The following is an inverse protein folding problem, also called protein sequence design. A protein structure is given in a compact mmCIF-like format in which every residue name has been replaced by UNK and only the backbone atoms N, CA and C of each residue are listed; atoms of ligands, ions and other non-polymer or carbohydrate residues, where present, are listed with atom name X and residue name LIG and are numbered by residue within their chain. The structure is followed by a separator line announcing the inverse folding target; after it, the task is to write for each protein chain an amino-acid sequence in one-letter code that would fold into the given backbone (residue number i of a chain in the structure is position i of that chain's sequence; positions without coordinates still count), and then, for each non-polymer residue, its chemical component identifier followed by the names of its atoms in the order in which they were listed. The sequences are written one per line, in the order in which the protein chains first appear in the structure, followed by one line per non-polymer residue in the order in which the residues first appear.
data_IF_451764658410
#
_entry.id   IF_451764658410
#
_cell.length_a   1.000
_cell.length_b   1.000
_cell.length_c   1.000
_cell.angle_alpha   90.00
_cell.angle_beta   90.00
_cell.angle_gamma   90.00
#
_symmetry.space_group_name_H-M   'P 1'
#
loop_
_entity.id
_entity.type
_entity.pdbx_description
1 polymer ?
#
# COMPACT_ATOMS: atom_id res chain seq x y z
N UNK A 1 -16.69 -19.14 11.41
CA UNK A 1 -15.89 -18.81 12.70
C UNK A 1 -14.66 -18.39 12.09
N UNK A 2 -13.97 -18.50 11.15
CA UNK A 2 -12.64 -17.79 10.20
C UNK A 2 -12.59 -16.87 10.59
N UNK A 3 -13.32 -15.77 9.68
CA UNK A 3 -12.77 -14.63 9.01
C UNK A 3 -13.24 -13.23 9.76
N UNK A 4 -14.18 -13.54 11.09
CA UNK A 4 -14.45 -12.68 12.10
C UNK A 4 -13.33 -12.91 12.76
N UNK A 5 -12.18 -13.78 13.33
CA UNK A 5 -11.27 -14.35 13.91
C UNK A 5 -10.38 -13.42 13.16
N UNK A 6 -9.96 -13.62 12.32
CA UNK A 6 -8.97 -13.15 11.19
C UNK A 6 -9.10 -11.08 11.67
N UNK A 7 -9.94 -11.00 11.42
CA UNK A 7 -10.43 -9.38 11.28
C UNK A 7 -10.00 -8.91 13.00
N UNK A 8 -11.06 -9.67 13.72
CA UNK A 8 -10.38 -9.09 14.94
C UNK A 8 -8.72 -9.34 15.39
N UNK A 9 -7.93 -10.38 14.72
CA UNK A 9 -6.40 -10.66 14.98
C UNK A 9 -5.72 -9.53 14.65
N UNK A 10 -5.92 -9.39 13.49
CA UNK A 10 -5.63 -7.92 12.55
C UNK A 10 -5.58 -6.89 13.28
N UNK A 11 -6.84 -6.48 13.83
CA UNK A 11 -7.22 -5.13 15.21
C UNK A 11 -6.00 -5.05 15.98
N UNK A 12 -6.10 -6.50 16.76
CA UNK A 12 -5.55 -6.42 18.08
C UNK A 12 -3.76 -6.11 17.64
N UNK A 13 -3.43 -6.80 16.87
CA UNK A 13 -2.10 -6.35 15.86
C UNK A 13 -1.85 -4.87 15.57
N UNK A 14 -2.85 -4.62 14.98
CA UNK A 14 -2.70 -2.97 14.59
C UNK A 14 -2.25 -2.23 15.92
N UNK A 15 -3.40 -2.56 17.23
CA UNK A 15 -3.34 -1.57 18.69
C UNK A 15 -2.00 -2.06 19.19
N UNK A 16 -1.69 -2.99 19.15
CA UNK A 16 -0.40 -3.60 19.48
C UNK A 16 1.10 -2.81 19.40
N UNK A 17 0.95 -1.97 18.19
CA UNK A 17 1.68 -1.17 16.80
C UNK A 17 1.50 0.14 17.45
N UNK A 18 0.29 0.39 17.92
CA UNK A 18 -0.12 1.78 18.28
C UNK A 18 -0.93 2.44 17.29
N UNK A 19 -1.62 1.51 16.24
CA UNK A 19 -2.14 2.23 15.25
C UNK A 19 -3.55 1.73 15.82
N UNK A 20 -5.21 2.61 15.60
CA UNK A 20 -6.01 2.35 16.07
C UNK A 20 -6.61 1.18 14.93
N UNK A 21 -7.38 0.50 15.85
CA UNK A 21 -7.88 -0.68 14.84
C UNK A 21 -9.24 -0.02 13.95
N UNK A 22 -9.92 1.15 13.93
CA UNK A 22 -10.39 1.77 13.14
C UNK A 22 -9.75 2.23 12.00
N UNK A 23 -8.62 2.11 11.83
CA UNK A 23 -8.33 2.49 10.35
C UNK A 23 -7.98 1.25 9.19
N UNK A 24 -8.39 -0.03 10.21
CA UNK A 24 -8.02 -1.15 9.49
C UNK A 24 -9.41 -1.17 7.71
N UNK A 25 -10.21 -0.59 8.11
CA UNK A 25 -11.02 -0.15 7.10
C UNK A 25 -10.58 0.43 5.62
N UNK A 26 -9.83 1.77 6.24
CA UNK A 26 -8.75 2.74 5.45
C UNK A 26 -8.22 2.31 4.80
N UNK A 27 -7.35 1.09 5.73
CA UNK A 27 -6.09 0.42 4.85
C UNK A 27 -6.16 -0.29 3.76
N UNK A 28 -7.51 -1.02 4.11
CA UNK A 28 -8.32 -1.90 3.10
C UNK A 28 -8.52 -1.39 1.43
N UNK A 29 -9.25 -0.12 1.78
CA UNK A 29 -9.37 0.73 0.64
C UNK A 29 -8.22 1.30 -0.02
N UNK A 30 -7.30 1.88 0.55
CA UNK A 30 -6.13 2.18 -0.12
C UNK A 30 -5.32 1.32 -0.79
N UNK A 31 -5.16 0.21 -0.06
CA UNK A 31 -4.39 -1.33 -0.79
C UNK A 31 -5.09 -1.92 -2.34
N UNK A 32 -6.40 -2.04 -1.81
CA UNK A 32 -7.50 -2.26 -2.56
C UNK A 32 -7.43 -1.41 -4.02
N UNK A 33 -8.31 -0.04 -3.36
CA UNK A 33 -8.44 0.66 -3.94
C UNK A 33 -6.96 1.36 -4.90
N UNK A 34 -6.00 1.73 -4.29
CA UNK A 34 -5.23 2.19 -4.99
C UNK A 34 -4.06 1.01 -5.86
N UNK A 35 -4.64 -0.15 -5.51
CA UNK A 35 -4.10 -1.03 -6.23
C UNK A 35 -4.68 -1.44 -7.88
N UNK A 36 -6.23 -0.84 -7.53
CA UNK A 36 -7.08 -0.93 -8.70
C UNK A 36 -7.28 0.37 -9.39
N UNK A 37 -6.47 1.41 -9.04
CA UNK A 37 -6.63 2.47 -9.69
C UNK A 37 -4.87 1.98 -10.38
N UNK A 38 -3.68 2.17 -9.94
CA UNK A 38 -2.34 1.14 -10.34
C UNK A 38 -2.47 0.49 -11.38
N UNK A 39 -3.09 -0.45 -11.42
CA UNK A 39 -3.72 -1.49 -12.69
C UNK A 39 -4.31 -1.07 -13.79
N UNK A 40 -5.09 -0.39 -13.80
CA UNK A 40 -6.31 0.14 -14.72
C UNK A 40 -5.77 1.57 -15.39
N UNK A 41 -4.11 1.43 -14.20
CA UNK A 41 -3.67 3.50 -14.49
C UNK A 41 -4.41 4.44 -14.61
N UNK A 42 -5.83 4.24 -13.79
CA UNK A 42 -6.43 5.88 -13.63
C UNK A 42 -5.51 6.61 -12.19
N UNK A 43 -5.35 7.86 -12.88
CA UNK A 43 -4.53 8.86 -11.74
C UNK A 43 -3.08 7.75 -11.05
N UNK A 44 -2.87 6.86 -12.06
CA UNK A 44 -1.35 5.97 -11.49
C UNK A 44 -0.16 6.84 -10.95
N UNK A 45 -0.04 8.14 -10.96
CA UNK A 45 0.86 8.86 -10.43
C UNK A 45 0.48 8.94 -8.75
N UNK A 46 -1.19 9.47 -8.95
CA UNK A 46 -1.41 9.63 -7.21
C UNK A 46 -1.28 7.90 -6.25
N UNK A 47 -1.70 7.36 -7.48
CA UNK A 47 -1.82 5.87 -7.13
C UNK A 47 -0.61 5.28 -6.40
N UNK A 48 0.46 6.02 -7.05
CA UNK A 48 1.37 5.20 -7.03
C UNK A 48 2.07 5.61 -5.50
N UNK A 49 1.86 7.17 -5.37
CA UNK A 49 2.27 8.01 -4.11
C UNK A 49 1.90 7.46 -2.88
N UNK A 50 0.57 7.30 -3.19
CA UNK A 50 -0.37 7.00 -2.16
C UNK A 50 0.00 5.68 -1.15
N UNK A 51 -0.23 4.52 -2.03
CA UNK A 51 0.66 3.34 -2.22
C UNK A 51 2.16 3.42 -1.20
N UNK A 52 3.06 3.74 -2.55
CA UNK A 52 4.29 4.04 -1.45
C UNK A 52 4.17 4.55 -0.39
N UNK A 53 3.94 5.93 -0.38
CA UNK A 53 4.10 6.71 1.37
C UNK A 53 3.15 5.38 2.16
N UNK A 54 2.71 4.27 2.30
CA UNK A 54 1.65 3.55 2.74
C UNK A 54 2.50 2.09 3.21
N UNK A 55 3.65 2.08 2.11
CA UNK A 55 4.59 0.94 2.00
C UNK A 55 5.78 0.88 3.24
N UNK A 56 5.77 2.75 2.78
CA UNK A 56 6.71 3.02 3.55
C UNK A 56 6.60 3.15 5.41
N UNK A 57 5.71 3.50 5.73
CA UNK A 57 4.64 3.56 6.92
C UNK A 57 4.57 2.38 7.45
N UNK A 58 4.20 1.01 6.85
CA UNK A 58 4.24 -0.30 7.07
C UNK A 58 5.59 -0.90 7.16
N UNK A 59 6.73 -0.51 6.59
CA UNK A 59 7.77 -1.22 7.00
C UNK A 59 8.46 -0.26 7.95
N UNK A 60 7.74 0.73 8.36
CA UNK A 60 8.66 1.21 9.65
C UNK A 60 7.97 0.68 11.09
N UNK A 61 6.63 1.10 11.04
CA UNK A 61 5.66 0.47 11.81
C UNK A 61 5.57 -0.75 12.58
N UNK A 62 5.78 -1.92 11.52
CA UNK A 62 5.16 -3.22 11.76
C UNK A 62 6.44 -3.86 10.95
N UNK A 63 8.12 -3.65 10.55
CA UNK A 63 9.05 -4.57 10.58
C UNK A 63 10.01 -3.89 10.66
N UNK A 64 9.83 -2.79 11.45
CA UNK A 64 11.27 -1.92 11.88
C UNK A 64 12.61 -3.20 12.90
N UNK A 65 12.26 -4.05 13.26
CA UNK A 65 12.90 -5.13 14.01
C UNK A 65 13.83 -5.88 13.45
N UNK A 66 15.26 -6.55 13.80
CA UNK A 66 16.36 -7.15 13.33
C UNK A 66 15.43 -8.45 12.76
N UNK A 67 14.55 -8.85 13.20
CA UNK A 67 13.69 -10.10 12.91
C UNK A 67 12.74 -10.09 11.81
N UNK A 68 12.70 -8.86 11.44
CA UNK A 68 11.48 -8.88 10.43
C UNK A 68 11.94 -7.72 9.14
N UNK A 69 13.54 -7.74 8.96
CA UNK A 69 14.35 -7.45 8.07
C UNK A 69 13.71 -7.55 6.59
N UNK A 70 13.63 -8.57 6.36
CA UNK A 70 12.87 -8.96 4.55
C UNK A 70 11.67 -8.41 4.44
N UNK A 71 10.52 -8.25 5.89
CA UNK A 71 9.57 -8.26 5.13
C UNK A 71 9.52 -6.50 5.13
N UNK A 72 10.64 -5.84 6.18
CA UNK A 72 11.25 -4.32 5.98
C UNK A 72 11.53 -4.38 4.36
N UNK A 73 12.58 -4.64 3.98
CA UNK A 73 13.56 -4.58 2.90
C UNK A 73 12.58 -4.69 1.87
N UNK A 74 11.69 -5.68 1.86
CA UNK A 74 9.81 -5.61 1.05
C UNK A 74 9.16 -4.99 0.60
N UNK A 75 9.06 -4.39 1.57
CA UNK A 75 7.99 -2.75 1.87
C UNK A 75 8.78 -1.76 1.28
N UNK A 76 10.26 -1.53 1.67
CA UNK A 76 10.95 -0.34 1.03
C UNK A 76 11.22 -0.77 -0.47
N UNK A 77 11.22 -1.99 -0.76
CA UNK A 77 11.56 -1.99 -2.25
C UNK A 77 10.53 -1.87 -3.09
N UNK A 78 9.25 -2.51 -2.66
CA UNK A 78 8.16 -1.83 -3.07
C UNK A 78 7.70 0.06 -3.08
N UNK A 79 7.83 0.13 -2.14
CA UNK A 79 7.90 2.17 -2.32
C UNK A 79 8.89 2.93 -3.50
N UNK A 80 10.12 1.68 -3.45
CA UNK A 80 11.14 2.50 -4.40
C UNK A 80 10.06 2.20 -5.73
N UNK A 81 9.82 0.82 -6.50
CA UNK A 81 9.58 0.66 -7.34
C UNK A 81 7.87 1.45 -7.81
N UNK A 82 7.30 1.65 -7.06
CA UNK A 82 5.93 2.54 -6.81
C UNK A 82 6.23 4.05 -6.85
N UNK A 83 7.63 4.90 -6.65
CA UNK A 83 7.82 6.07 -6.45
C UNK A 83 8.72 6.24 -8.13
N UNK A 84 9.39 5.34 -8.43
CA UNK A 84 9.98 4.96 -9.19
C UNK A 84 8.61 5.05 -11.14
N UNK A 85 6.91 4.61 -10.09
CA UNK A 85 6.39 4.32 -11.48
C UNK A 85 5.53 6.14 -11.08
N UNK A 86 5.52 6.60 -10.14
CA UNK A 86 5.04 8.24 -9.85
C UNK A 86 5.82 8.84 -10.62
N UNK A 87 7.25 8.85 -10.78
CA UNK A 87 8.15 9.74 -11.31
C UNK A 87 7.90 9.62 -12.92
N UNK A 88 7.81 7.80 -13.50
CA UNK A 88 7.85 7.94 -14.91
C UNK A 88 6.24 7.78 -15.71
N UNK A 89 5.61 7.54 -14.58
CA UNK A 89 4.08 7.37 -15.56
C UNK A 89 3.55 6.12 -15.36
N UNK A 90 1.96 5.83 -16.10
CA UNK A 90 2.05 4.49 -16.08
C UNK A 90 2.01 3.97 -17.42
N UNK A 91 2.86 4.43 -18.43
CA UNK A 91 3.22 4.20 -19.68
C UNK A 91 2.33 4.20 -20.47
N UNK A 92 2.45 4.21 -22.20
CA UNK A 92 1.51 3.90 -23.19
C UNK A 92 0.12 3.44 -23.23
N UNK A 93 -0.13 2.30 -21.88
CA UNK A 93 -1.10 1.23 -21.71
C UNK A 93 -2.09 1.87 -20.71
N UNK A 94 -1.61 2.91 -20.14
CA UNK A 94 -2.64 3.11 -18.99
C UNK A 94 -3.92 4.59 -19.39
N UNK A 95 -4.58 4.26 -18.45
CA UNK A 95 -6.19 4.81 -19.33
C UNK A 95 -6.34 6.19 -19.23
N UNK A 96 -5.23 6.76 -17.85
CA UNK A 96 -4.44 8.55 -18.30
C UNK A 96 -4.20 8.85 -19.75
N UNK A 97 -3.81 7.94 -20.32
CA UNK A 97 -2.85 8.33 -21.85
C UNK A 97 -3.63 8.02 -23.04
N UNK A 98 -4.84 7.68 -22.57
CA UNK A 98 -6.06 6.99 -23.37
C UNK A 98 -7.20 8.50 -23.01
N UNK A 99 -7.42 8.88 -22.61
CA UNK A 99 -7.99 10.14 -21.57
C UNK A 99 -7.20 11.51 -22.43
N UNK A 100 -5.83 11.90 -22.27
CA UNK A 100 -5.40 12.65 -21.63
C UNK A 100 -4.98 13.19 -23.76
N UNK A 101 -5.96 12.77 -24.69
CA UNK A 101 -5.81 13.00 -25.99
C UNK A 101 -6.73 13.96 -26.35
#
# INVERSE_FOLDING_TARGET
MGEITAYSATVGYMESMGVPGAMLPLTILVEFGGGLALLFGFQARFAAFGLGVFSLITAFLFHGGKTDAINFMKNFAMAGGLFFLMLHGAGRFSIDHAIEK
#
